data_IF_296007582228
#
_entry.id   IF_296007582228
#
_cell.length_a   1.000
_cell.length_b   1.000
_cell.length_c   1.000
_cell.angle_alpha   90.00
_cell.angle_beta   90.00
_cell.angle_gamma   90.00
#
_symmetry.space_group_name_H-M   'P 1'
#
loop_
_entity.id
_entity.type
_entity.pdbx_description
1 polymer ?
#
# COMPACT_ATOMS: atom_id res chain seq x y z
N UNK A 1 -6.50 -18.04 2.34
CA UNK A 1 -7.30 -17.91 3.67
C UNK A 1 -6.07 -17.42 4.41
N UNK A 2 -4.84 -17.98 4.57
CA UNK A 2 -4.04 -17.56 5.29
C UNK A 2 -3.03 -16.48 5.61
N UNK A 3 -3.38 -15.79 4.33
CA UNK A 3 -2.04 -14.06 4.24
C UNK A 3 -3.22 -13.05 4.63
N UNK A 4 -5.15 -13.03 4.61
CA UNK A 4 -6.01 -12.06 5.10
C UNK A 4 -5.16 -12.00 6.78
N UNK A 5 -4.93 -12.63 7.47
CA UNK A 5 -4.38 -12.94 8.67
C UNK A 5 -3.06 -12.41 9.13
N UNK A 6 -2.18 -12.26 8.43
CA UNK A 6 -1.29 -12.12 8.50
C UNK A 6 -0.66 -10.64 8.35
N UNK A 7 -1.44 -10.21 7.18
CA UNK A 7 -1.93 -8.55 7.07
C UNK A 7 -2.94 -7.80 8.41
N UNK A 8 -3.37 -8.37 8.69
CA UNK A 8 -4.42 -7.85 10.10
C UNK A 8 -3.84 -7.80 11.31
N UNK A 9 -2.62 -9.08 11.02
CA UNK A 9 -1.60 -9.39 12.38
C UNK A 9 -1.16 -8.01 12.69
N UNK A 10 -0.67 -7.59 11.42
CA UNK A 10 0.57 -6.74 11.20
C UNK A 10 0.19 -5.12 11.71
N UNK A 11 -1.13 -5.43 11.27
CA UNK A 11 -1.45 -3.70 11.28
C UNK A 11 -2.31 -3.41 12.59
N UNK A 12 -1.92 -4.48 13.71
CA UNK A 12 -2.85 -4.61 15.01
C UNK A 12 -4.17 -4.61 15.10
N UNK A 13 -4.85 -5.37 14.08
CA UNK A 13 -6.35 -5.20 13.58
C UNK A 13 -6.88 -5.76 14.99
N UNK A 14 -8.25 -5.30 15.52
CA UNK A 14 -9.33 -5.62 16.79
C UNK A 14 -10.32 -6.24 15.29
N UNK A 15 -10.82 -6.96 16.12
CA UNK A 15 -12.48 -7.60 16.05
C UNK A 15 -13.44 -6.80 17.05
N UNK A 16 -14.22 -6.16 16.06
CA UNK A 16 -15.54 -6.00 16.62
C UNK A 16 -16.07 -6.50 17.04
N UNK A 17 -17.52 -6.16 18.38
CA UNK A 17 -18.63 -7.18 18.24
C UNK A 17 -19.31 -7.64 17.19
N UNK A 18 -19.98 -6.86 16.17
CA UNK A 18 -20.15 -7.34 14.95
C UNK A 18 -19.40 -8.32 13.97
N UNK A 19 -18.10 -8.43 14.43
CA UNK A 19 -17.54 -9.17 13.71
C UNK A 19 -16.23 -9.04 12.46
N UNK A 20 -16.31 -7.07 12.36
CA UNK A 20 -15.75 -6.45 11.38
C UNK A 20 -14.37 -6.33 11.84
N UNK A 21 -12.93 -6.32 11.57
CA UNK A 21 -11.67 -5.78 11.91
C UNK A 21 -10.96 -4.80 11.33
N UNK A 22 -11.01 -3.83 13.04
CA UNK A 22 -10.35 -2.33 13.00
C UNK A 22 -8.83 -2.15 12.72
N UNK A 23 -8.22 -2.38 12.12
CA UNK A 23 -7.32 -1.93 12.08
C UNK A 23 -6.20 -0.53 13.36
N UNK A 24 -5.40 -0.54 13.69
CA UNK A 24 -4.22 0.55 14.60
C UNK A 24 -4.35 1.64 13.77
N UNK A 25 -5.11 2.50 14.23
CA UNK A 25 -5.44 4.26 13.53
C UNK A 25 -4.01 4.67 13.76
N UNK A 26 -2.87 4.50 15.03
CA UNK A 26 -1.68 5.39 14.96
C UNK A 26 -0.67 4.60 14.33
N UNK A 27 -0.33 4.98 13.02
CA UNK A 27 0.74 4.40 12.09
C UNK A 27 2.11 4.93 12.72
N UNK A 28 2.59 5.38 13.81
CA UNK A 28 3.67 4.83 14.42
C UNK A 28 4.33 3.77 15.53
N UNK A 29 2.99 2.72 15.44
CA UNK A 29 2.49 1.54 16.04
C UNK A 29 2.81 0.31 14.91
N UNK A 30 3.23 0.92 13.94
CA UNK A 30 2.96 -0.34 12.83
C UNK A 30 3.93 -0.36 12.24
N UNK A 31 4.43 -1.52 11.10
CA UNK A 31 5.68 -1.57 10.74
C UNK A 31 5.48 -1.42 9.52
N UNK A 32 6.92 -0.67 8.60
CA UNK A 32 6.34 -0.92 6.73
C UNK A 32 6.21 -2.02 6.49
N UNK A 33 5.65 -2.21 5.12
CA UNK A 33 5.45 -3.38 4.51
C UNK A 33 6.06 -3.62 3.40
N UNK A 34 7.25 -4.72 3.44
CA UNK A 34 7.75 -5.04 2.71
C UNK A 34 7.20 -5.46 1.02
N UNK A 35 7.33 -5.05 -0.14
CA UNK A 35 7.22 -5.41 -1.18
C UNK A 35 8.65 -6.19 -2.21
N UNK A 36 8.80 -7.33 -2.69
CA UNK A 36 9.76 -7.40 -3.39
C UNK A 36 9.80 -7.79 -4.69
N UNK A 37 9.58 -7.68 -5.85
CA UNK A 37 9.73 -8.11 -7.25
C UNK A 37 11.34 -8.96 -7.46
N UNK A 38 11.26 -9.57 -8.49
CA UNK A 38 11.77 -10.00 -9.14
C UNK A 38 13.11 -8.95 -9.76
N UNK A 39 14.30 -9.05 -9.21
CA UNK A 39 14.92 -7.50 -10.13
C UNK A 39 14.95 -6.36 -9.39
N UNK A 40 14.25 -6.06 -8.46
CA UNK A 40 14.50 -4.98 -7.49
C UNK A 40 14.89 -4.75 -6.24
N UNK A 41 15.32 -4.16 -5.86
CA UNK A 41 15.58 -4.08 -4.44
C UNK A 41 14.29 -4.04 -3.88
N UNK A 42 13.94 -4.27 -2.32
CA UNK A 42 12.77 -4.50 -0.98
C UNK A 42 12.36 -2.80 -1.71
N UNK A 43 11.38 -3.29 -1.92
CA UNK A 43 10.03 -1.98 -2.01
C UNK A 43 9.60 -1.95 -0.02
N UNK A 44 9.13 -0.56 0.35
CA UNK A 44 8.74 -0.57 1.58
C UNK A 44 7.60 0.66 1.90
N UNK A 45 6.05 0.32 2.19
CA UNK A 45 5.34 0.66 2.18
C UNK A 45 5.41 1.15 3.79
N UNK A 46 5.23 2.51 3.94
CA UNK A 46 5.19 3.07 5.61
C UNK A 46 4.08 2.90 5.89
N UNK A 47 3.49 2.32 7.31
CA UNK A 47 1.85 3.36 7.51
C UNK A 47 1.38 4.28 7.46
N UNK A 48 2.03 5.21 7.40
CA UNK A 48 1.27 5.92 6.72
C UNK A 48 0.42 6.36 5.48
N UNK A 49 0.61 5.27 4.35
CA UNK A 49 0.23 4.91 2.99
C UNK A 49 -1.02 4.34 2.95
N UNK A 50 -0.49 2.86 3.75
CA UNK A 50 -1.80 1.75 3.96
C UNK A 50 -2.67 1.92 4.99
N UNK A 51 -2.05 2.71 5.89
CA UNK A 51 -3.52 3.25 6.78
C UNK A 51 -4.20 4.80 6.45
N UNK A 52 -5.25 4.11 5.87
CA UNK A 52 -6.40 5.32 5.65
C UNK A 52 -7.24 6.03 6.82
N UNK A 53 -7.33 6.78 7.22
CA UNK A 53 -7.72 7.58 7.72
C UNK A 53 -9.29 8.48 7.53
N UNK A 54 -10.08 8.12 7.98
CA UNK A 54 -11.51 8.82 7.75
C UNK A 54 -11.33 9.88 9.05
N UNK A 55 -11.78 11.36 8.55
CA UNK A 55 -11.77 12.60 9.56
C UNK A 55 -13.12 11.94 10.68
N UNK A 56 -12.60 11.71 11.74
CA UNK A 56 -13.45 11.99 12.93
C UNK A 56 -14.35 10.58 13.24
N UNK A 57 -13.76 9.13 12.61
CA UNK A 57 -14.71 8.02 12.69
C UNK A 57 -13.73 7.16 13.09
N UNK A 58 -13.10 6.34 11.76
CA UNK A 58 -12.36 5.26 12.01
C UNK A 58 -11.15 5.52 11.12
N UNK A 59 -10.12 4.70 11.03
CA UNK A 59 -9.19 4.46 10.24
C UNK A 59 -9.72 2.75 9.75
N UNK A 60 -9.14 3.13 8.52
CA UNK A 60 -9.12 1.36 7.67
C UNK A 60 -7.56 1.03 6.46
N UNK A 61 -7.59 -0.08 6.28
CA UNK A 61 -6.72 -0.39 5.79
C UNK A 61 -6.67 -0.50 3.74
N UNK A 62 -5.85 0.05 3.23
CA UNK A 62 -5.75 0.29 1.78
C UNK A 62 -5.32 -1.53 1.51
N UNK A 63 -5.12 -2.64 2.39
CA UNK A 63 -4.87 -3.94 1.44
C UNK A 63 -6.38 -4.37 1.61
N UNK A 64 -6.57 -4.75 1.00
CA UNK A 64 -8.05 -6.04 0.86
C UNK A 64 -7.68 -7.16 0.07
N UNK A 65 -8.22 -8.12 1.02
CA UNK A 65 -7.74 -9.80 0.29
C UNK A 65 -9.70 -10.00 -0.70
N UNK A 66 -8.99 -10.37 -1.44
CA UNK A 66 -10.09 -10.71 -2.61
C UNK A 66 -10.24 -12.57 -2.51
N UNK A 67 -11.25 -13.19 -2.25
CA UNK A 67 -11.44 -14.73 -2.29
C UNK A 67 -11.75 -15.13 -3.69
N UNK A 68 -11.26 -16.35 -4.50
CA UNK A 68 -11.21 -16.93 -5.31
C UNK A 68 -10.27 -16.46 -6.72
N UNK A 69 -9.43 -15.22 -6.32
CA UNK A 69 -8.76 -14.56 -7.43
C UNK A 69 -7.59 -15.43 -7.70
N UNK A 70 -7.14 -16.47 -7.17
CA UNK A 70 -5.44 -16.92 -7.56
C UNK A 70 -4.64 -16.87 -6.01
N UNK A 71 -3.13 -16.40 -6.42
CA UNK A 71 -2.39 -16.57 -5.47
C UNK A 71 -2.04 -14.97 -5.83
N UNK A 72 -2.05 -14.37 -6.69
CA UNK A 72 -1.79 -12.70 -7.32
C UNK A 72 -1.99 -11.51 -6.72
N UNK A 73 -1.34 -10.73 -6.61
CA UNK A 73 -0.93 -9.51 -6.02
C UNK A 73 -1.57 -8.34 -6.77
N UNK A 74 -2.83 -7.64 -6.33
CA UNK A 74 -2.98 -6.47 -7.29
C UNK A 74 -2.21 -5.42 -6.89
N UNK A 75 -1.25 -4.59 -7.94
CA UNK A 75 -0.56 -3.55 -7.16
C UNK A 75 -1.59 -1.97 -7.59
N UNK A 76 -2.35 -1.93 -6.65
CA UNK A 76 -3.21 -0.89 -6.73
C UNK A 76 -2.52 0.74 -6.16
N UNK A 77 -3.79 1.43 -5.88
CA UNK A 77 -3.14 3.01 -5.71
C UNK A 77 -2.25 2.92 -4.33
N UNK A 78 -1.99 2.41 -3.47
CA UNK A 78 -0.73 2.10 -2.38
C UNK A 78 0.33 2.26 -2.37
N UNK A 79 0.23 0.79 -3.75
CA UNK A 79 1.98 1.43 -4.09
C UNK A 79 2.21 2.69 -5.00
N UNK A 80 1.26 3.13 -6.29
CA UNK A 80 1.54 4.36 -6.77
C UNK A 80 1.33 5.69 -5.84
N UNK A 81 0.86 5.67 -4.46
CA UNK A 81 1.04 6.63 -3.66
C UNK A 81 2.67 6.70 -3.17
N UNK A 82 3.04 5.33 -2.63
CA UNK A 82 4.65 5.64 -2.26
C UNK A 82 5.89 5.89 -3.31
N UNK A 83 5.38 5.16 -4.76
CA UNK A 83 6.43 5.24 -5.96
C UNK A 83 5.29 5.43 -7.03
N UNK A 84 6.54 6.16 -7.79
CA UNK A 84 6.50 6.84 -9.37
C UNK A 84 6.23 5.00 -9.47
N UNK A 85 5.53 4.77 -10.79
CA UNK A 85 5.81 3.97 -11.53
C UNK A 85 5.93 4.43 -12.99
N UNK A 86 7.03 3.74 -13.36
CA UNK A 86 7.38 3.85 -14.74
C UNK A 86 7.15 2.81 -16.08
N UNK A 87 6.14 2.99 -16.97
CA UNK A 87 5.92 1.83 -17.56
C UNK A 87 6.37 2.05 -19.19
N UNK A 88 7.17 1.17 -19.58
CA UNK A 88 7.80 1.30 -20.69
C UNK A 88 7.89 0.03 -22.06
N UNK A 89 6.28 0.38 -22.31
CA UNK A 89 5.23 -0.54 -23.27
C UNK A 89 6.52 -1.07 -24.27
N UNK A 90 7.73 -0.55 -25.17
CA UNK A 90 8.22 -1.22 -26.16
C UNK A 90 9.31 -2.38 -25.28
N UNK A 91 9.76 -1.95 -24.50
CA UNK A 91 10.94 -2.50 -23.09
C UNK A 91 10.33 -4.06 -23.00
N UNK A 92 8.66 -3.89 -22.85
CA UNK A 92 8.03 -4.79 -21.84
C UNK A 92 8.42 -4.58 -20.28
N UNK A 93 9.02 -3.46 -20.06
CA UNK A 93 9.57 -3.23 -17.97
C UNK A 93 8.72 -2.28 -17.53
N UNK A 94 8.87 -2.07 -16.09
CA UNK A 94 8.12 -1.80 -15.46
C UNK A 94 9.39 -1.07 -14.24
N UNK A 95 9.27 0.18 -13.59
CA UNK A 95 10.12 1.07 -13.14
C UNK A 95 9.54 1.45 -12.27
N UNK A 96 10.12 1.56 -10.80
CA UNK A 96 9.83 2.05 -9.52
C UNK A 96 11.01 3.40 -9.30
N UNK A 97 10.27 4.22 -8.72
CA UNK A 97 10.88 5.21 -7.96
C UNK A 97 10.31 6.12 -7.01
N UNK A 98 10.86 6.49 -5.81
CA UNK A 98 9.98 7.29 -4.35
C UNK A 98 9.36 8.07 -4.92
N UNK A 99 8.35 8.58 -4.60
CA UNK A 99 7.19 9.29 -4.62
C UNK A 99 7.20 10.77 -4.20
N UNK A 100 7.03 12.10 -4.60
CA UNK A 100 7.62 12.72 -4.09
C UNK A 100 6.07 13.53 -3.48
N UNK A 101 5.59 13.49 -1.84
CA UNK A 101 4.73 14.07 -1.78
C UNK A 101 5.00 15.45 -1.65
N UNK A 102 4.47 16.56 -2.20
CA UNK A 102 4.43 17.91 -1.97
C UNK A 102 2.83 17.77 -2.24
N UNK A 103 2.45 19.07 -0.82
CA UNK A 103 1.64 19.45 -0.30
C UNK A 103 0.36 20.00 -1.34
N UNK A 104 1.38 20.37 -2.24
CA UNK A 104 0.61 21.30 -3.83
C UNK A 104 1.01 20.76 -5.14
N UNK A 105 1.15 19.25 -5.85
CA UNK A 105 1.47 18.78 -6.23
C UNK A 105 0.04 18.46 -7.68
N UNK A 106 -0.01 19.23 -8.08
CA UNK A 106 -1.13 19.19 -9.40
C UNK A 106 0.13 18.94 -10.52
N UNK A 107 -0.25 17.75 -11.50
CA UNK A 107 0.69 17.35 -12.42
C UNK A 107 2.30 17.33 -12.50
N UNK A 108 2.85 16.40 -12.27
CA UNK A 108 4.55 16.82 -12.57
C UNK A 108 4.61 17.00 -14.57
N UNK A 109 4.54 17.99 -15.14
CA UNK A 109 5.04 18.74 -15.86
C UNK A 109 6.52 18.56 -16.17
N UNK A 110 7.11 17.62 -15.36
CA UNK A 110 8.76 17.91 -15.76
C UNK A 110 9.51 16.06 -15.24
N UNK A 111 9.15 14.83 -16.32
CA UNK A 111 9.90 13.87 -15.77
C UNK A 111 11.48 14.51 -16.67
N UNK A 112 12.52 14.54 -15.37
CA UNK A 112 13.81 14.88 -16.42
C UNK A 112 13.93 13.54 -16.43
N UNK A 113 14.66 13.61 -17.74
CA UNK A 113 15.78 12.35 -18.66
C UNK A 113 17.11 12.17 -18.00
#
# INVERSE_FOLDING_TARGET
MLLNCVIWISTGAVQTEDGYLIPNCDPNNLPDVPFKFAGTNELKIPPSIYIISKEGEYCTTGFIGQEGAGFDWLIGDLVHRAYYIGYFVGEKKVCFADSVLEKNSFYLNKILF
#
